data_IF_542836388693
#
_entry.id   IF_542836388693
#
_cell.length_a   1.000
_cell.length_b   1.000
_cell.length_c   1.000
_cell.angle_alpha   90.00
_cell.angle_beta   90.00
_cell.angle_gamma   90.00
#
_symmetry.space_group_name_H-M   'P 1'
#
loop_
_entity.id
_entity.type
_entity.pdbx_description
1 polymer ?
#
# COMPACT_ATOMS: atom_id res chain seq x y z
N UNK A 1 14.58 30.04 19.65
CA UNK A 1 14.38 30.41 18.38
C UNK A 1 15.41 29.71 18.01
N UNK A 2 14.79 28.28 17.70
CA UNK A 2 14.52 26.95 16.95
C UNK A 2 14.78 27.05 15.54
N UNK A 3 15.55 27.02 14.71
CA UNK A 3 15.43 26.78 13.48
C UNK A 3 15.72 25.46 12.75
N UNK A 4 14.33 24.91 12.07
CA UNK A 4 13.77 23.82 11.67
C UNK A 4 14.27 24.08 10.15
N UNK A 5 15.33 23.24 9.31
CA UNK A 5 15.10 23.02 8.71
C UNK A 5 14.19 22.82 7.51
N UNK A 6 13.80 24.12 6.62
CA UNK A 6 13.04 23.29 5.88
C UNK A 6 13.13 22.15 4.77
N UNK A 7 12.58 21.28 4.85
CA UNK A 7 12.70 19.90 3.85
C UNK A 7 12.39 20.36 2.43
N UNK A 8 13.52 20.41 1.92
CA UNK A 8 13.54 20.70 -0.03
C UNK A 8 12.56 19.62 -0.62
N UNK A 9 11.30 19.81 -1.23
CA UNK A 9 10.47 19.04 -1.92
C UNK A 9 11.26 19.46 -2.87
N UNK A 10 11.29 18.00 -3.11
CA UNK A 10 12.00 18.39 -4.76
C UNK A 10 11.05 17.24 -5.88
N UNK A 11 10.48 18.42 -6.72
CA UNK A 11 9.23 17.62 -7.58
C UNK A 11 9.57 16.57 -8.54
N UNK A 12 8.90 15.57 -8.65
CA UNK A 12 10.00 14.60 -9.37
C UNK A 12 9.48 14.61 -10.86
N UNK A 13 9.17 15.36 -10.94
CA UNK A 13 9.48 16.33 -12.59
C UNK A 13 11.00 17.12 -13.04
N UNK A 14 11.88 17.28 -11.79
CA UNK A 14 13.29 17.33 -12.54
C UNK A 14 13.82 16.28 -12.75
N UNK A 15 13.41 15.49 -12.32
CA UNK A 15 14.38 13.82 -12.76
C UNK A 15 14.17 13.34 -14.45
N UNK A 16 13.74 13.87 -15.33
CA UNK A 16 13.84 13.78 -16.51
C UNK A 16 14.40 14.52 -17.30
N UNK A 17 14.67 16.09 -16.81
CA UNK A 17 15.59 17.00 -17.93
C UNK A 17 16.95 16.41 -17.72
N UNK A 18 17.62 15.38 -16.87
CA UNK A 18 19.15 15.76 -16.85
C UNK A 18 19.84 13.97 -18.09
N UNK A 19 19.07 13.51 -18.55
CA UNK A 19 19.20 12.62 -19.15
C UNK A 19 19.49 12.78 -20.51
N UNK A 20 20.05 14.01 -21.37
CA UNK A 20 20.41 14.12 -22.95
C UNK A 20 21.70 14.89 -22.87
N UNK A 21 22.98 14.50 -22.32
CA UNK A 21 23.93 15.18 -23.18
C UNK A 21 25.17 14.22 -22.74
N UNK A 22 25.00 13.08 -23.22
CA UNK A 22 26.52 12.09 -23.51
C UNK A 22 26.40 11.11 -24.69
N UNK A 23 26.54 11.98 -26.04
CA UNK A 23 26.97 11.04 -27.11
C UNK A 23 28.38 11.65 -27.54
N UNK A 24 29.06 10.71 -27.35
CA UNK A 24 30.20 11.04 -28.74
C UNK A 24 31.79 10.81 -27.77
N UNK A 25 32.06 9.54 -28.03
CA UNK A 25 33.55 9.01 -28.30
C UNK A 25 33.91 7.51 -28.28
N UNK A 26 33.53 7.04 -28.99
CA UNK A 26 33.98 5.49 -30.13
C UNK A 26 35.26 5.65 -30.06
N UNK A 27 36.03 4.72 -29.75
CA UNK A 27 37.27 3.77 -30.17
C UNK A 27 38.63 3.81 -28.83
N UNK A 28 38.16 2.75 -28.37
CA UNK A 28 39.52 2.00 -27.43
C UNK A 28 39.50 0.85 -27.27
N UNK A 29 40.13 -0.15 -27.65
CA UNK A 29 39.98 -1.72 -27.25
C UNK A 29 39.56 -1.96 -25.68
N UNK A 30 39.25 -3.04 -25.78
CA UNK A 30 38.27 -3.52 -23.67
C UNK A 30 39.79 -4.04 -23.32
N UNK A 31 40.14 -3.71 -22.62
CA UNK A 31 41.06 -4.48 -21.70
C UNK A 31 40.46 -4.64 -20.75
N UNK A 32 40.02 -5.81 -20.53
CA UNK A 32 39.17 -6.40 -19.44
C UNK A 32 39.30 -6.51 -18.03
N UNK A 33 39.30 -5.21 -17.28
CA UNK A 33 39.05 -5.76 -15.97
C UNK A 33 37.55 -5.53 -15.90
N UNK A 34 37.28 -6.67 -15.11
CA UNK A 34 35.93 -6.77 -14.73
C UNK A 34 35.57 -5.70 -13.30
N UNK A 35 34.89 -4.72 -13.95
CA UNK A 35 34.05 -3.46 -13.66
C UNK A 35 33.86 -3.79 -12.09
N UNK A 36 34.30 -4.11 -11.06
CA UNK A 36 33.59 -4.32 -9.61
C UNK A 36 32.42 -3.50 -9.74
N UNK A 37 31.13 -4.75 -9.67
CA UNK A 37 29.82 -3.99 -9.62
C UNK A 37 29.62 -3.43 -8.11
N UNK A 38 29.72 -1.97 -8.20
CA UNK A 38 29.61 -0.87 -6.67
C UNK A 38 28.29 -1.35 -6.42
N UNK A 39 28.13 -2.57 -5.11
CA UNK A 39 26.35 -2.73 -4.79
C UNK A 39 25.77 -1.08 -4.41
N UNK A 40 24.74 -1.27 -5.25
CA UNK A 40 23.68 0.42 -5.52
C UNK A 40 23.67 0.50 -3.37
N UNK A 41 23.81 1.61 -3.37
CA UNK A 41 23.07 1.94 -2.03
C UNK A 41 22.00 1.33 -1.66
N UNK A 42 21.67 0.59 -0.50
CA UNK A 42 20.60 -0.31 0.09
C UNK A 42 19.46 0.69 0.08
N UNK A 43 18.45 1.07 -0.79
CA UNK A 43 17.23 1.57 -1.11
C UNK A 43 16.64 1.59 0.55
N UNK A 44 16.08 2.46 1.53
CA UNK A 44 15.49 1.85 2.77
C UNK A 44 14.59 1.44 2.43
N UNK A 45 13.75 0.40 3.42
CA UNK A 45 12.99 -0.01 3.39
C UNK A 45 11.32 0.35 3.23
N UNK A 46 10.36 0.16 2.43
CA UNK A 46 9.36 1.09 2.39
C UNK A 46 8.85 0.68 3.52
N UNK A 47 7.75 1.71 4.11
CA UNK A 47 7.27 1.71 5.28
C UNK A 47 5.92 2.09 4.86
N UNK A 48 4.67 0.98 5.47
CA UNK A 48 3.54 1.45 5.17
C UNK A 48 2.84 1.37 5.71
N UNK A 49 1.67 2.17 6.00
CA UNK A 49 0.16 2.42 7.00
C UNK A 49 -1.17 1.42 6.79
N UNK A 50 -1.29 1.55 8.07
CA UNK A 50 -3.22 0.91 7.24
C UNK A 50 -4.28 1.91 7.78
N UNK A 51 -4.85 1.51 6.84
CA UNK A 51 -6.16 2.92 6.71
C UNK A 51 -6.86 2.65 8.35
N UNK A 52 -6.70 1.43 9.13
CA UNK A 52 -6.93 0.92 10.46
C UNK A 52 -6.46 2.09 11.28
N UNK A 53 -5.28 2.69 11.38
CA UNK A 53 -5.00 3.20 12.04
C UNK A 53 -5.12 4.65 12.51
N UNK A 54 -5.95 5.27 11.57
CA UNK A 54 -6.29 6.88 11.44
C UNK A 54 -8.20 6.54 12.28
N UNK A 55 -8.81 5.49 12.50
CA UNK A 55 -9.52 5.57 13.52
C UNK A 55 -10.19 4.59 14.42
N UNK A 56 -9.53 3.15 14.09
CA UNK A 56 -9.31 1.95 15.17
C UNK A 56 -10.47 1.89 15.48
N UNK A 57 -11.35 1.19 14.71
CA UNK A 57 -12.63 1.42 14.71
C UNK A 57 -14.05 2.01 15.56
N UNK A 58 -13.47 3.46 15.39
CA UNK A 58 -14.64 4.34 16.77
C UNK A 58 -15.03 5.07 15.39
N UNK A 59 -16.73 4.80 15.66
CA UNK A 59 -17.94 4.93 14.14
C UNK A 59 -17.30 6.52 13.95
N UNK A 60 -17.31 7.18 15.32
CA UNK A 60 -17.58 9.16 14.94
C UNK A 60 -16.28 9.49 14.60
N UNK A 61 -14.98 8.88 14.70
CA UNK A 61 -13.99 9.02 13.91
C UNK A 61 -13.81 8.73 12.55
N UNK A 62 -14.49 7.63 12.06
CA UNK A 62 -13.91 7.13 10.67
C UNK A 62 -13.87 7.91 9.61
N UNK A 63 -13.16 7.82 8.90
CA UNK A 63 -12.56 9.05 8.09
C UNK A 63 -12.85 7.27 6.72
N UNK A 64 -13.19 8.43 5.30
CA UNK A 64 -12.78 7.78 4.11
C UNK A 64 -11.32 7.11 4.35
N UNK A 65 -11.51 5.61 3.21
CA UNK A 65 -10.07 5.60 2.48
C UNK A 65 -9.39 6.88 1.73
N UNK A 66 -9.81 7.28 1.31
CA UNK A 66 -9.29 8.58 -0.08
C UNK A 66 -8.26 9.82 1.04
N UNK A 67 -9.46 10.18 2.11
CA UNK A 67 -8.55 10.72 3.29
C UNK A 67 -7.41 10.30 3.85
N UNK A 68 -7.36 9.01 4.03
CA UNK A 68 -6.91 8.15 4.83
C UNK A 68 -5.19 8.07 3.98
N UNK A 69 -5.46 7.67 2.65
CA UNK A 69 -4.24 7.96 1.60
C UNK A 69 -3.72 9.46 1.38
N UNK A 70 -4.09 10.43 1.23
CA UNK A 70 -4.14 12.18 1.39
C UNK A 70 -2.98 12.23 2.86
N UNK A 71 -3.65 12.00 3.79
CA UNK A 71 -3.05 11.79 4.90
C UNK A 71 -1.41 10.60 5.37
N UNK A 72 -1.40 9.62 4.77
CA UNK A 72 -0.20 8.91 4.45
C UNK A 72 0.90 9.45 3.42
N UNK A 73 0.44 10.00 2.46
CA UNK A 73 1.31 10.67 1.82
C UNK A 73 1.87 12.26 2.74
N UNK A 74 0.93 12.88 3.14
CA UNK A 74 1.58 13.63 3.99
C UNK A 74 2.25 13.40 5.07
N UNK A 75 2.53 11.54 5.81
CA UNK A 75 2.95 11.53 6.88
C UNK A 75 4.07 10.84 6.20
N UNK A 76 4.37 10.68 4.63
CA UNK A 76 6.17 10.86 4.25
C UNK A 76 5.78 8.87 4.14
N UNK A 77 4.79 8.24 3.76
CA UNK A 77 4.82 6.91 3.96
C UNK A 77 5.09 6.49 2.49
N UNK A 78 5.31 5.09 2.17
CA UNK A 78 5.31 4.66 0.98
C UNK A 78 4.13 4.15 0.15
N UNK A 79 3.46 3.69 1.18
CA UNK A 79 2.49 2.67 1.01
C UNK A 79 1.54 2.74 2.06
N UNK A 80 0.32 2.37 1.16
CA UNK A 80 -1.21 1.82 2.12
C UNK A 80 -1.48 0.53 2.17
N UNK A 81 -2.00 0.06 3.10
CA UNK A 81 -2.98 -1.17 3.59
C UNK A 81 -4.28 -0.85 3.30
N UNK A 82 -5.19 -0.77 2.70
CA UNK A 82 -6.71 -0.88 2.80
C UNK A 82 -7.25 -2.10 3.68
N UNK A 83 -8.75 -1.07 5.02
CA UNK A 83 -9.13 -1.99 5.30
C UNK A 83 -10.92 -2.52 5.15
N UNK A 84 -10.82 -3.42 4.84
CA UNK A 84 -12.44 -3.56 3.49
C UNK A 84 -13.45 -3.07 4.36
N UNK A 85 -13.63 -3.45 5.62
CA UNK A 85 -14.69 -3.18 6.53
C UNK A 85 -14.56 -1.29 6.53
N UNK A 86 -13.86 -0.33 5.93
CA UNK A 86 -13.82 0.67 6.04
C UNK A 86 -14.37 1.02 4.38
N UNK A 87 -14.58 0.47 3.70
CA UNK A 87 -15.02 0.74 2.10
C UNK A 87 -16.28 1.17 2.61
N UNK A 88 -16.48 1.70 1.78
CA UNK A 88 -17.98 2.43 1.46
C UNK A 88 -18.81 2.27 -0.02
N UNK A 89 -18.18 1.50 -0.27
CA UNK A 89 -18.57 1.37 -2.05
C UNK A 89 -17.35 0.20 -2.95
N UNK A 90 -18.20 -0.33 -3.61
CA UNK A 90 -16.90 -1.59 -4.42
C UNK A 90 -17.34 -1.56 -5.96
N UNK A 91 -18.07 -0.43 -6.12
CA UNK A 91 -18.00 -0.48 -7.58
C UNK A 91 -16.52 0.19 -8.36
N UNK A 92 -16.23 -0.43 -10.01
CA UNK A 92 -15.18 -0.20 -10.57
C UNK A 92 -14.82 1.45 -10.19
N UNK A 93 -15.59 2.21 -10.39
CA UNK A 93 -15.62 3.24 -10.61
C UNK A 93 -14.74 3.92 -9.13
N UNK A 94 -15.36 3.78 -8.11
CA UNK A 94 -14.22 4.10 -6.98
C UNK A 94 -13.29 3.05 -7.00
N UNK A 95 -13.06 1.92 -7.17
CA UNK A 95 -11.95 1.19 -7.03
C UNK A 95 -10.68 2.49 -7.73
N UNK A 96 -11.08 2.41 -8.96
CA UNK A 96 -10.12 3.39 -9.74
C UNK A 96 -10.00 4.77 -9.05
N UNK A 97 -10.60 5.18 -8.67
CA UNK A 97 -10.07 6.58 -8.11
C UNK A 97 -9.70 6.28 -7.06
N UNK A 98 -10.04 4.97 -5.51
CA UNK A 98 -8.42 4.92 -4.80
C UNK A 98 -7.35 4.85 -5.37
N UNK A 99 -7.14 3.76 -6.38
CA UNK A 99 -6.12 3.28 -7.29
C UNK A 99 -5.17 4.71 -7.48
N UNK A 100 -6.24 5.60 -8.78
CA UNK A 100 -5.67 6.98 -9.59
C UNK A 100 -4.67 7.55 -8.00
N UNK A 101 -5.70 8.06 -6.73
CA UNK A 101 -5.48 8.82 -5.89
C UNK A 101 -3.86 8.30 -4.59
N UNK A 102 -4.02 6.85 -5.13
CA UNK A 102 -2.42 6.87 -4.24
C UNK A 102 -1.62 6.45 -5.44
N UNK A 103 -1.85 6.48 -6.20
CA UNK A 103 -0.84 6.79 -7.37
C UNK A 103 -0.23 8.18 -7.90
N UNK A 104 -1.00 9.38 -8.02
CA UNK A 104 -0.82 10.73 -7.34
C UNK A 104 0.03 11.27 -6.80
N UNK A 105 -0.33 10.67 -5.44
CA UNK A 105 0.20 10.77 -4.14
C UNK A 105 1.53 9.97 -4.15
N UNK A 106 1.74 8.85 -4.81
CA UNK A 106 3.17 7.96 -4.97
C UNK A 106 3.20 7.48 -3.99
N UNK A 107 1.86 6.60 -3.64
CA UNK A 107 1.95 5.73 -2.39
C UNK A 107 1.27 4.51 -3.46
N UNK A 108 2.51 2.99 -2.81
CA UNK A 108 1.82 2.13 -3.45
C UNK A 108 0.16 1.47 -2.40
N UNK A 109 -0.90 0.51 -3.27
CA UNK A 109 -1.39 0.08 -2.23
C UNK A 109 -0.86 -1.36 -2.27
N UNK A 110 -0.94 -1.64 -1.07
CA UNK A 110 0.18 -2.86 -0.51
C UNK A 110 -0.31 -3.95 0.16
N UNK A 111 -1.75 -3.62 0.66
CA UNK A 111 -1.98 -4.34 1.79
C UNK A 111 -3.98 -4.63 1.84
N UNK A 112 -4.73 -5.71 1.29
CA UNK A 112 -6.10 -5.58 1.90
C UNK A 112 -5.88 -6.49 3.09
N UNK A 113 -6.67 -5.68 4.01
CA UNK A 113 -6.85 -6.71 5.46
C UNK A 113 -8.46 -6.53 5.38
N UNK A 114 -8.68 -7.93 5.75
CA UNK A 114 -10.19 -8.25 6.06
C UNK A 114 -9.97 -8.99 8.00
N UNK A 115 -11.43 -9.34 7.71
CA UNK A 115 -11.84 -9.67 9.11
C UNK A 115 -13.03 -10.95 9.33
N UNK A 116 -12.40 -12.01 9.10
CA UNK A 116 -13.00 -13.34 8.38
C UNK A 116 -13.01 -14.02 9.84
N UNK A 117 -13.77 -15.35 10.03
CA UNK A 117 -13.52 -16.03 11.39
C UNK A 117 -13.94 -17.78 10.86
N UNK A 118 -12.79 -18.29 10.31
CA UNK A 118 -13.40 -19.37 10.12
C UNK A 118 -13.38 -20.63 11.05
N UNK A 119 -13.02 -20.28 12.12
CA UNK A 119 -13.10 -21.44 13.43
C UNK A 119 -14.51 -21.59 13.81
N UNK A 120 -15.56 -21.13 13.22
CA UNK A 120 -16.83 -21.21 13.78
C UNK A 120 -17.24 -22.54 14.10
N UNK A 121 -18.42 -23.11 14.86
CA UNK A 121 -18.81 -24.63 15.27
C UNK A 121 -20.08 -24.26 14.18
N UNK A 122 -20.62 -23.12 13.81
CA UNK A 122 -21.56 -22.70 12.51
C UNK A 122 -21.04 -23.33 11.31
N UNK A 123 -21.53 -23.94 10.33
CA UNK A 123 -20.98 -24.31 9.20
C UNK A 123 -21.67 -23.50 8.24
N UNK A 124 -22.50 -22.66 7.99
CA UNK A 124 -23.23 -21.40 7.80
C UNK A 124 -22.29 -20.44 7.85
N UNK A 125 -21.86 -20.27 8.71
CA UNK A 125 -20.86 -19.09 9.17
C UNK A 125 -19.54 -18.96 8.90
N UNK A 126 -19.49 -20.70 8.62
CA UNK A 126 -17.71 -20.63 7.68
C UNK A 126 -18.33 -20.56 6.52
N UNK A 127 -19.16 -20.97 5.47
CA UNK A 127 -19.31 -20.99 4.45
C UNK A 127 -19.31 -19.54 3.83
N UNK A 128 -20.14 -18.56 4.76
CA UNK A 128 -20.13 -17.25 4.81
C UNK A 128 -18.40 -16.61 4.81
N UNK A 129 -17.80 -16.86 5.79
CA UNK A 129 -16.64 -16.18 5.56
C UNK A 129 -15.42 -16.56 4.20
N UNK A 130 -15.99 -18.28 3.82
CA UNK A 130 -15.42 -18.25 2.87
C UNK A 130 -15.33 -17.08 1.65
N UNK A 131 -16.78 -17.31 1.32
CA UNK A 131 -17.61 -16.45 -0.03
C UNK A 131 -16.79 -14.91 0.38
N UNK A 132 -16.77 -14.72 1.50
CA UNK A 132 -16.75 -13.03 2.11
C UNK A 132 -15.10 -13.19 1.48
N UNK A 133 -14.57 -13.69 1.80
CA UNK A 133 -12.51 -14.19 1.46
C UNK A 133 -12.58 -14.04 -0.11
N UNK A 134 -13.20 -15.04 -0.46
CA UNK A 134 -13.52 -14.38 -1.88
C UNK A 134 -13.72 -13.94 -3.24
N UNK A 135 -14.93 -12.65 -2.72
CA UNK A 135 -15.35 -11.32 -2.76
C UNK A 135 -13.70 -10.74 -2.90
N UNK A 136 -13.43 -10.40 -1.25
CA UNK A 136 -12.23 -9.64 -1.21
C UNK A 136 -11.23 -10.16 -1.66
N UNK A 137 -10.88 -10.92 -2.60
CA UNK A 137 -9.56 -11.18 -3.37
C UNK A 137 -9.84 -10.87 -4.78
N UNK A 138 -11.23 -10.37 -4.93
CA UNK A 138 -11.66 -10.34 -6.41
C UNK A 138 -11.43 -8.68 -6.31
N UNK A 139 -12.03 -7.88 -5.34
CA UNK A 139 -11.12 -6.62 -5.00
C UNK A 139 -9.82 -6.25 -4.42
N UNK A 140 -8.62 -7.46 -4.58
CA UNK A 140 -7.60 -7.08 -3.84
C UNK A 140 -6.80 -6.56 -5.47
N UNK A 141 -7.61 -7.77 -6.32
CA UNK A 141 -7.32 -7.92 -7.81
C UNK A 141 -7.58 -6.75 -8.25
N UNK A 142 -8.57 -6.44 -8.49
CA UNK A 142 -9.21 -4.99 -9.20
C UNK A 142 -8.41 -3.31 -8.70
N UNK A 143 -7.99 -3.92 -7.35
CA UNK A 143 -7.34 -2.56 -6.66
C UNK A 143 -5.72 -2.63 -7.34
N UNK A 144 -5.33 -3.67 -7.85
CA UNK A 144 -4.14 -4.08 -7.95
C UNK A 144 -3.28 -4.56 -7.02
N UNK A 145 -3.49 -4.82 -5.36
CA UNK A 145 -3.26 -5.01 -4.62
C UNK A 145 -2.67 -6.38 -4.33
N UNK A 146 -1.60 -6.80 -3.92
CA UNK A 146 -0.76 -8.10 -3.93
C UNK A 146 -1.09 -9.04 -3.21
N UNK A 147 -1.55 -8.34 -1.69
CA UNK A 147 -1.25 -9.34 -0.49
C UNK A 147 -3.06 -8.90 0.03
N UNK A 148 -3.51 -9.68 0.68
CA UNK A 148 -4.41 -9.88 1.44
C UNK A 148 -4.58 -10.58 3.10
N UNK A 149 -4.91 -9.83 4.26
CA UNK A 149 -4.60 -10.48 5.62
C UNK A 149 -6.15 -10.75 5.88
N UNK A 150 -6.10 -12.17 6.06
CA UNK A 150 -7.42 -12.53 6.48
C UNK A 150 -6.80 -13.24 8.37
N UNK A 151 -7.91 -13.64 8.87
CA UNK A 151 -7.88 -13.69 10.22
C UNK A 151 -8.19 -15.64 10.39
N UNK A 152 -7.41 -16.11 10.89
CA UNK A 152 -7.73 -17.25 11.53
C UNK A 152 -9.51 -17.72 12.39
N UNK A 153 -9.48 -16.43 12.65
CA UNK A 153 -10.67 -16.61 14.60
C UNK A 153 -10.95 -15.04 14.85
N UNK A 154 -11.79 -15.55 15.42
CA UNK A 154 -12.20 -13.95 16.40
C UNK A 154 -12.39 -14.02 17.24
N UNK A 155 -11.85 -13.65 18.63
CA UNK A 155 -12.46 -13.39 20.35
C UNK A 155 -14.17 -13.61 20.29
N UNK A 156 -14.15 -14.66 20.91
CA UNK A 156 -15.46 -15.00 21.46
C UNK A 156 -16.41 -15.84 20.24
N UNK A 157 -15.39 -16.93 19.25
CA UNK A 157 -15.89 -17.67 18.66
C UNK A 157 -16.31 -18.75 18.77
N UNK A 158 -15.52 -19.29 19.94
CA UNK A 158 -15.52 -20.15 20.56
C UNK A 158 -16.01 -19.62 22.50
N UNK A 159 -16.95 -20.66 23.21
CA UNK A 159 -17.19 -20.12 24.73
C UNK A 159 -15.92 -20.75 25.19
N UNK A 160 -15.41 -21.69 24.71
CA UNK A 160 -14.16 -22.62 25.70
C UNK A 160 -13.05 -22.56 24.37
N UNK A 161 -11.76 -22.10 25.61
CA UNK A 161 -10.59 -22.03 25.08
C UNK A 161 -9.60 -23.21 25.71
#
# INVERSE_FOLDING_TARGET
MSLIPESRNIPRRHFLASSALATASLLGTPSGSAREKKKAPATPNPIAVSTYSYWRYRKDTKLPIEDCIDLAAEAGFDAVEILHVQMTREDNSYLQMLKRRAFVNGLDLCGFSTHQGFVSPDEAVRQHNIDHTLHCLELAYKLGIPTIRVNTGRWGTTKNF
#
